data_IF_592423053047
#
_entry.id   IF_592423053047
#
_cell.length_a   1.000
_cell.length_b   1.000
_cell.length_c   1.000
_cell.angle_alpha   90.00
_cell.angle_beta   90.00
_cell.angle_gamma   90.00
#
_symmetry.space_group_name_H-M   'P 1'
#
loop_
_entity.id
_entity.type
_entity.pdbx_description
1 polymer ?
#
# COMPACT_ATOMS: atom_id res chain seq x y z
N UNK A 1 5.27 -10.33 -12.48
CA UNK A 1 5.33 -8.91 -12.36
C UNK A 1 4.27 -8.65 -11.36
N UNK A 2 3.44 -8.71 -11.36
CA UNK A 2 2.24 -8.12 -10.47
C UNK A 2 2.56 -8.58 -9.28
N UNK A 3 2.96 -9.57 -8.58
CA UNK A 3 3.71 -9.80 -7.40
C UNK A 3 5.68 -9.22 -7.02
N UNK A 4 5.66 -9.19 -7.83
CA UNK A 4 7.13 -8.26 -7.73
C UNK A 4 6.73 -7.13 -7.49
N UNK A 5 5.87 -6.53 -7.72
CA UNK A 5 5.64 -4.67 -7.82
C UNK A 5 5.33 -5.14 -6.18
N UNK A 6 4.48 -5.70 -5.91
CA UNK A 6 3.67 -5.99 -4.51
C UNK A 6 5.03 -6.20 -3.69
N UNK A 7 5.27 -6.68 -3.74
CA UNK A 7 6.75 -7.28 -2.78
C UNK A 7 7.62 -5.89 -2.87
N UNK A 8 8.26 -5.43 -3.95
CA UNK A 8 8.84 -4.09 -3.88
C UNK A 8 8.09 -2.95 -3.14
N UNK A 9 6.84 -3.28 -2.82
CA UNK A 9 5.95 -2.04 -2.20
C UNK A 9 5.76 -2.17 -1.36
N UNK A 10 5.64 -3.72 -0.65
CA UNK A 10 5.72 -3.97 0.98
C UNK A 10 7.41 -3.36 1.50
N UNK A 11 8.37 -4.33 1.03
CA UNK A 11 9.83 -4.24 1.12
C UNK A 11 10.58 -2.77 1.21
N UNK A 12 10.06 -1.92 0.13
CA UNK A 12 11.00 -0.97 0.03
C UNK A 12 10.49 0.05 0.16
N UNK A 13 9.12 0.22 -0.26
CA UNK A 13 8.59 1.62 -0.68
C UNK A 13 7.55 1.97 0.55
N UNK A 14 6.97 1.17 1.45
CA UNK A 14 6.20 1.25 2.40
C UNK A 14 6.96 1.95 3.65
N UNK A 15 8.08 1.29 3.99
CA UNK A 15 8.99 1.54 4.78
C UNK A 15 9.72 3.09 5.09
N UNK A 16 10.10 3.13 3.42
CA UNK A 16 10.52 5.07 2.71
C UNK A 16 8.94 5.79 2.86
N UNK A 17 7.86 5.40 3.54
CA UNK A 17 7.08 6.65 3.13
C UNK A 17 7.57 7.07 4.68
N UNK A 18 7.16 8.86 4.47
CA UNK A 18 7.42 9.68 5.61
C UNK A 18 6.24 9.44 6.77
N UNK A 19 6.52 9.03 8.02
CA UNK A 19 5.46 9.08 8.95
C UNK A 19 4.36 7.53 9.03
N UNK A 20 4.95 6.74 8.09
CA UNK A 20 4.25 4.90 8.11
C UNK A 20 3.86 4.78 9.12
N UNK A 21 2.58 4.81 9.70
CA UNK A 21 2.28 4.24 10.92
C UNK A 21 0.95 3.11 10.69
N UNK A 22 1.48 2.37 9.54
CA UNK A 22 0.72 0.77 8.65
C UNK A 22 -0.50 1.76 8.42
N UNK A 23 -0.68 1.24 7.01
CA UNK A 23 -1.97 1.04 6.05
C UNK A 23 -3.29 1.23 6.54
N UNK A 24 -4.30 1.88 6.45
CA UNK A 24 -5.55 2.26 6.81
C UNK A 24 -6.32 1.00 6.61
N UNK A 25 -6.80 0.15 7.80
CA UNK A 25 -7.53 -1.54 7.24
C UNK A 25 -9.24 -1.05 7.02
N UNK A 26 -9.63 0.24 7.16
CA UNK A 26 -10.75 1.00 6.20
C UNK A 26 -10.67 1.10 4.88
N UNK A 27 -9.95 1.19 4.17
CA UNK A 27 -9.81 1.82 2.67
C UNK A 27 -10.17 0.56 1.81
N UNK A 28 -11.06 -0.25 1.95
CA UNK A 28 -11.76 -1.34 1.25
C UNK A 28 -12.90 -0.86 1.04
N UNK A 29 -13.72 -1.47 -0.37
CA UNK A 29 -14.60 -0.80 -0.87
C UNK A 29 -15.86 -1.70 -0.85
N UNK A 30 -15.95 -2.46 0.08
CA UNK A 30 -17.31 -3.76 0.51
C UNK A 30 -17.06 -5.10 -0.66
N UNK A 31 -16.34 -4.53 -1.62
CA UNK A 31 -16.51 -6.37 -2.05
C UNK A 31 -15.04 -6.52 -2.96
N UNK A 32 -14.13 -6.19 -1.14
CA UNK A 32 -13.09 -7.05 -1.19
C UNK A 32 -11.53 -5.88 -2.17
N UNK A 33 -11.92 -4.83 -2.76
CA UNK A 33 -11.11 -4.00 -3.47
C UNK A 33 -10.20 -2.68 -2.61
N UNK A 34 -8.70 -3.07 -2.33
CA UNK A 34 -7.96 -2.35 -1.47
C UNK A 34 -7.43 -1.27 -2.68
N UNK A 35 -7.86 0.00 -2.07
CA UNK A 35 -7.43 0.68 -2.24
C UNK A 35 -6.40 2.00 -1.55
N UNK A 36 -5.17 2.30 -2.31
CA UNK A 36 -4.13 3.12 -1.46
C UNK A 36 -3.49 4.57 -2.68
N UNK A 37 -3.44 5.17 -1.90
CA UNK A 37 -2.87 6.52 -2.31
C UNK A 37 -1.49 6.80 -1.81
N UNK A 38 -0.16 6.63 -2.61
CA UNK A 38 0.95 7.15 -2.41
C UNK A 38 0.95 9.11 -2.20
N UNK A 39 1.61 9.70 -1.93
CA UNK A 39 1.77 11.35 -2.06
C UNK A 39 2.88 11.49 -2.99
N UNK A 40 3.99 10.87 -2.89
CA UNK A 40 5.03 10.57 -3.42
C UNK A 40 5.70 9.21 -3.99
N UNK A 41 5.85 9.62 -5.83
CA UNK A 41 6.70 8.48 -6.55
C UNK A 41 7.93 7.57 -6.21
N UNK A 42 8.76 9.02 -5.63
CA UNK A 42 10.39 8.83 -4.97
C UNK A 42 10.45 8.08 -3.86
N UNK A 43 9.53 7.71 -3.77
CA UNK A 43 9.69 6.24 -2.21
C UNK A 43 10.42 4.67 -2.89
N UNK A 44 9.77 4.90 -3.68
CA UNK A 44 10.66 3.73 -4.74
C UNK A 44 12.09 3.98 -5.26
N UNK A 45 13.20 3.19 -4.36
CA UNK A 45 14.55 3.53 -4.59
C UNK A 45 14.88 3.49 -6.43
N UNK A 46 14.39 3.10 -7.15
CA UNK A 46 14.09 2.69 -9.24
C UNK A 46 14.37 4.58 -9.44
N UNK A 47 13.60 5.30 -8.94
CA UNK A 47 13.25 6.56 -9.33
C UNK A 47 14.51 7.20 -9.14
N UNK A 48 15.19 7.64 -9.87
CA UNK A 48 16.38 9.01 -9.85
C UNK A 48 15.53 10.60 -9.59
N UNK A 49 15.55 10.82 -8.23
CA UNK A 49 14.96 11.97 -7.77
C UNK A 49 15.69 13.69 -8.70
N UNK A 50 16.62 13.23 -9.28
CA UNK A 50 17.56 14.36 -10.39
C UNK A 50 16.53 14.54 -11.68
N UNK A 51 15.85 13.20 -11.83
CA UNK A 51 14.83 13.12 -13.59
C UNK A 51 13.66 14.06 -13.11
N UNK A 52 13.29 13.96 -11.87
CA UNK A 52 11.91 14.24 -11.43
C UNK A 52 11.44 15.88 -10.65
N UNK A 53 11.66 17.17 -11.60
CA UNK A 53 11.30 18.23 -11.03
C UNK A 53 10.03 18.50 -10.43
N UNK A 54 9.06 17.71 -10.19
CA UNK A 54 7.55 17.99 -9.69
C UNK A 54 7.64 16.52 -8.77
N UNK A 55 7.05 16.64 -7.21
CA UNK A 55 6.48 15.41 -6.86
C UNK A 55 5.10 15.03 -7.61
N UNK A 56 4.84 13.67 -8.10
CA UNK A 56 4.14 13.32 -8.36
C UNK A 56 3.21 12.05 -7.33
N UNK A 57 1.96 12.32 -6.76
CA UNK A 57 1.36 11.23 -6.63
C UNK A 57 0.73 10.22 -7.22
N UNK A 58 0.81 8.42 -6.72
CA UNK A 58 -0.08 7.73 -7.45
C UNK A 58 -0.92 6.87 -6.71
N UNK A 59 -2.21 6.52 -7.19
CA UNK A 59 -3.50 5.28 -6.50
C UNK A 59 -2.67 3.59 -6.85
N UNK A 60 -3.18 3.60 -6.10
CA UNK A 60 -2.59 1.98 -6.28
C UNK A 60 -4.30 1.20 -5.70
N UNK A 61 -5.09 0.71 -6.72
CA UNK A 61 -5.67 -0.46 -6.43
C UNK A 61 -5.47 -1.52 -6.76
N UNK A 62 -6.04 -2.56 -5.76
CA UNK A 62 -5.82 -4.00 -5.79
C UNK A 62 -6.90 -4.83 -5.70
N UNK A 63 -7.12 -5.57 -6.73
CA UNK A 63 -8.38 -5.85 -7.30
C UNK A 63 -8.23 -7.37 -6.90
N UNK A 64 -9.04 -8.06 -6.00
CA UNK A 64 -9.32 -9.48 -5.15
C UNK A 64 -9.93 -10.06 -5.93
N UNK A 65 -10.28 -11.40 -6.00
CA UNK A 65 -11.60 -12.22 -6.53
C UNK A 65 -12.29 -12.60 -5.19
N UNK A 66 -12.66 -11.68 -4.06
CA UNK A 66 -13.22 -12.25 -2.97
C UNK A 66 -14.13 -11.57 -3.24
N UNK A 67 -15.10 -11.74 -2.11
CA UNK A 67 -16.81 -10.60 -1.97
C UNK A 67 -16.86 -10.17 -0.68
N UNK A 68 -15.72 -10.53 0.38
CA UNK A 68 -15.47 -9.89 1.48
C UNK A 68 -14.44 -9.56 1.61
N UNK A 69 -14.51 -8.09 2.35
CA UNK A 69 -13.36 -7.30 2.96
C UNK A 69 -12.49 -7.83 3.72
N UNK A 70 -13.00 -8.49 4.68
CA UNK A 70 -12.22 -9.42 5.79
C UNK A 70 -11.27 -10.42 5.14
N UNK A 71 -11.95 -11.55 4.56
CA UNK A 71 -10.99 -12.37 3.67
C UNK A 71 -9.74 -11.67 2.46
N UNK A 72 -9.95 -10.43 2.10
CA UNK A 72 -9.37 -9.43 1.37
C UNK A 72 -7.94 -8.97 2.50
N UNK A 73 -8.77 -8.90 3.63
CA UNK A 73 -7.57 -8.28 4.33
C UNK A 73 -6.91 -8.95 5.02
N UNK A 74 -7.30 -10.04 5.39
CA UNK A 74 -6.37 -11.44 5.70
C UNK A 74 -5.79 -11.95 4.53
N UNK A 75 -5.74 -11.98 3.00
CA UNK A 75 -4.69 -12.67 2.28
C UNK A 75 -3.87 -11.63 2.13
N UNK A 76 -4.37 -9.95 2.34
CA UNK A 76 -2.90 -8.89 2.06
C UNK A 76 -2.58 -8.95 3.16
N UNK A 77 -2.97 -9.45 4.38
CA UNK A 77 -1.73 -9.84 5.73
C UNK A 77 -1.14 -10.98 5.12
N UNK A 78 -1.53 -12.07 4.75
CA UNK A 78 -0.45 -12.85 4.61
C UNK A 78 0.42 -12.86 3.62
N UNK A 79 0.56 -11.69 3.00
CA UNK A 79 1.13 -11.12 1.70
C UNK A 79 2.39 -10.31 2.97
N UNK A 80 2.35 -10.05 3.85
CA UNK A 80 2.75 -9.05 4.55
C UNK A 80 2.60 -7.48 4.71
N UNK A 81 1.43 -7.03 4.33
CA UNK A 81 0.86 -5.87 4.38
C UNK A 81 0.48 -5.63 5.51
N UNK A 82 1.54 -4.54 6.25
CA UNK A 82 1.55 -3.70 7.25
C UNK A 82 0.33 -2.85 7.42
N UNK A 83 -0.37 -3.58 7.97
CA UNK A 83 -1.84 -2.66 8.60
C UNK A 83 -1.60 -2.06 9.48
N UNK A 84 -2.10 -0.76 9.77
CA UNK A 84 -2.47 -0.78 11.22
C UNK A 84 -3.51 -1.18 12.17
N UNK A 85 -2.66 -1.68 13.13
CA UNK A 85 -3.40 -2.23 14.34
C UNK A 85 -4.13 -1.35 15.04
N UNK A 86 -5.60 -1.48 16.02
CA UNK A 86 -6.63 -0.57 16.12
C UNK A 86 -6.35 0.08 17.69
N UNK A 87 -5.33 -0.78 18.27
CA UNK A 87 -4.59 -0.71 19.32
C UNK A 87 -3.50 0.73 19.59
N UNK A 88 -3.16 0.93 18.13
CA UNK A 88 -2.21 1.96 18.14
C UNK A 88 -3.40 3.44 18.11
N UNK A 89 -4.07 3.26 18.67
CA UNK A 89 -5.34 4.46 18.80
C UNK A 89 -5.64 5.21 20.31
N UNK A 90 -4.71 4.16 21.11
CA UNK A 90 -5.48 4.77 22.64
C UNK A 90 -3.91 5.04 23.44
#
# INVERSE_FOLDING_TARGET
RMYEFLDRLISLALPRVRDFRGLNPKAFDRRGNYSLGLNEQLVFPELNPDKYVRVQGMNIAFCCSTNSDDESRELLRGFGMPFRTEDSEK
#
